data_IF_423222169264
#
_entry.id   IF_423222169264
#
_cell.length_a   1.000
_cell.length_b   1.000
_cell.length_c   1.000
_cell.angle_alpha   90.00
_cell.angle_beta   90.00
_cell.angle_gamma   90.00
#
_symmetry.space_group_name_H-M   'P 1'
#
loop_
_entity.id
_entity.type
_entity.pdbx_description
1 polymer ?
#
# COMPACT_ATOMS: atom_id res chain seq x y z
N UNK A 1 -22.89 -20.57 -73.57
CA UNK A 1 -22.11 -21.08 -73.03
C UNK A 1 -22.57 -21.03 -71.67
N UNK A 2 -22.84 -21.66 -70.80
CA UNK A 2 -22.52 -21.90 -69.59
C UNK A 2 -21.11 -21.98 -68.55
N UNK A 3 -21.74 -22.01 -67.44
CA UNK A 3 -21.47 -21.27 -65.99
C UNK A 3 -19.79 -21.81 -65.43
N UNK A 4 -19.83 -20.80 -64.19
CA UNK A 4 -19.13 -21.73 -63.77
C UNK A 4 -17.72 -20.75 -62.91
N UNK A 5 -16.93 -20.26 -61.91
CA UNK A 5 -16.91 -20.55 -60.52
C UNK A 5 -16.46 -19.74 -59.71
N UNK A 6 -16.68 -19.35 -58.95
CA UNK A 6 -17.69 -19.51 -57.46
C UNK A 6 -15.83 -19.42 -56.63
N UNK A 7 -17.09 -18.41 -55.38
CA UNK A 7 -16.34 -18.72 -53.86
C UNK A 7 -14.75 -17.90 -53.79
N UNK A 8 -15.04 -16.65 -53.56
CA UNK A 8 -14.16 -15.72 -52.25
C UNK A 8 -14.47 -15.03 -51.48
N UNK A 9 -15.68 -15.47 -50.66
CA UNK A 9 -16.16 -14.54 -49.85
C UNK A 9 -16.95 -14.96 -48.53
N UNK A 10 -16.32 -16.39 -47.59
CA UNK A 10 -16.99 -17.12 -46.75
C UNK A 10 -15.54 -17.03 -46.23
N UNK A 11 -14.97 -16.40 -45.66
CA UNK A 11 -13.93 -16.49 -45.03
C UNK A 11 -13.83 -15.32 -43.62
N UNK A 12 -14.76 -14.67 -43.72
CA UNK A 12 -15.10 -13.51 -42.38
C UNK A 12 -16.01 -13.81 -41.14
N UNK A 13 -16.46 -14.62 -41.05
CA UNK A 13 -17.66 -14.57 -40.50
C UNK A 13 -17.63 -15.99 -39.04
N UNK A 14 -16.00 -16.42 -38.84
CA UNK A 14 -15.88 -17.44 -37.48
C UNK A 14 -15.22 -16.91 -36.71
N UNK A 15 -14.50 -15.40 -36.90
CA UNK A 15 -14.05 -15.00 -35.97
C UNK A 15 -15.15 -14.13 -34.60
N UNK A 16 -16.64 -13.93 -34.88
CA UNK A 16 -17.16 -13.47 -33.68
C UNK A 16 -18.43 -14.37 -32.73
N UNK A 17 -17.98 -15.64 -32.72
CA UNK A 17 -18.29 -16.64 -32.60
C UNK A 17 -17.94 -16.96 -31.24
N UNK A 18 -16.67 -16.20 -30.17
CA UNK A 18 -16.10 -16.86 -29.24
C UNK A 18 -15.91 -15.62 -28.22
N UNK A 19 -17.15 -14.84 -28.05
CA UNK A 19 -17.42 -13.93 -27.17
C UNK A 19 -18.51 -14.72 -26.52
N UNK A 20 -18.62 -15.71 -25.66
CA UNK A 20 -19.67 -15.96 -24.55
C UNK A 20 -19.06 -17.07 -24.06
N UNK A 21 -18.66 -16.58 -22.61
CA UNK A 21 -18.53 -17.09 -21.60
C UNK A 21 -18.97 -15.65 -21.05
N UNK A 22 -20.30 -15.43 -20.33
CA UNK A 22 -20.86 -16.29 -19.11
C UNK A 22 -19.49 -16.64 -18.25
N UNK A 23 -19.13 -15.94 -17.95
CA UNK A 23 -18.35 -15.38 -16.19
C UNK A 23 -18.63 -14.22 -16.41
N UNK A 24 -19.44 -13.70 -15.90
CA UNK A 24 -19.58 -12.40 -15.27
C UNK A 24 -18.40 -12.66 -13.94
N UNK A 25 -17.50 -12.08 -13.38
CA UNK A 25 -17.00 -12.73 -12.42
C UNK A 25 -18.05 -12.28 -11.34
N UNK A 26 -17.93 -13.39 -10.72
CA UNK A 26 -18.72 -13.65 -9.15
C UNK A 26 -18.09 -12.52 -8.55
N UNK A 27 -19.17 -11.65 -7.94
CA UNK A 27 -18.78 -10.40 -6.98
C UNK A 27 -18.61 -11.32 -5.91
N UNK A 28 -17.58 -11.71 -5.67
CA UNK A 28 -16.48 -12.71 -4.81
C UNK A 28 -15.99 -11.51 -3.78
N UNK A 29 -16.65 -12.55 -2.71
CA UNK A 29 -16.36 -11.51 -1.54
C UNK A 29 -14.69 -11.90 -1.22
N UNK A 30 -14.34 -12.38 -2.36
CA UNK A 30 -13.02 -12.66 -2.38
C UNK A 30 -11.89 -11.44 -2.40
N UNK A 31 -13.01 -9.99 -3.00
CA UNK A 31 -12.30 -8.81 -2.73
C UNK A 31 -12.17 -8.14 -1.31
N UNK A 32 -13.10 -8.86 -0.18
CA UNK A 32 -13.17 -7.87 0.95
C UNK A 32 -12.45 -9.29 1.44
N UNK A 33 -12.19 -10.50 1.52
CA UNK A 33 -11.38 -11.57 1.68
C UNK A 33 -10.01 -10.84 1.16
N UNK A 34 -9.49 -9.99 0.63
CA UNK A 34 -7.86 -9.41 0.12
C UNK A 34 -7.63 -8.43 0.55
N UNK A 35 -8.75 -7.78 0.89
CA UNK A 35 -8.51 -6.36 2.13
C UNK A 35 -9.13 -7.10 3.07
N UNK A 36 -8.75 -8.00 4.06
CA UNK A 36 -8.98 -8.45 5.28
C UNK A 36 -8.71 -6.81 6.68
N UNK A 37 -9.57 -6.29 6.26
CA UNK A 37 -9.71 -5.34 6.96
C UNK A 37 -10.02 -5.63 8.35
N UNK A 38 -9.75 -5.61 9.67
CA UNK A 38 -9.53 -6.34 10.98
C UNK A 38 -8.16 -6.49 11.71
N UNK A 39 -7.01 -6.28 11.25
CA UNK A 39 -5.57 -6.57 12.15
C UNK A 39 -5.03 -5.05 11.38
N UNK A 40 -5.11 -3.61 12.11
CA UNK A 40 -4.72 -2.86 11.64
C UNK A 40 -2.90 -2.63 12.06
N UNK A 41 -2.61 -3.48 12.91
CA UNK A 41 -1.44 -3.35 13.53
C UNK A 41 -1.03 -4.38 11.93
N UNK A 42 -1.19 -5.54 11.62
CA UNK A 42 -0.41 -6.44 10.30
C UNK A 42 -0.43 -5.37 8.49
N UNK A 43 -1.67 -4.51 9.21
CA UNK A 43 -1.63 -3.53 7.85
C UNK A 43 -0.75 -2.77 7.90
N UNK A 44 -0.86 -1.81 8.50
CA UNK A 44 0.14 -0.51 9.11
C UNK A 44 1.45 -1.27 9.17
N UNK A 45 1.70 -2.18 9.82
CA UNK A 45 3.18 -2.77 9.92
C UNK A 45 3.90 -3.11 8.07
N UNK A 46 3.12 -4.07 7.30
CA UNK A 46 3.00 -3.95 6.15
C UNK A 46 3.38 -2.48 5.43
N UNK A 47 2.70 -1.89 5.32
CA UNK A 47 2.82 -0.68 4.81
C UNK A 47 4.02 0.01 5.04
N UNK A 48 4.32 0.16 6.24
CA UNK A 48 5.52 0.56 6.78
C UNK A 48 6.49 -0.45 6.08
N UNK A 49 6.97 -1.42 5.86
CA UNK A 49 7.91 -2.79 5.39
C UNK A 49 7.89 -2.10 3.84
N UNK A 50 6.54 -1.75 3.30
CA UNK A 50 6.55 -1.55 1.82
C UNK A 50 7.19 -0.49 1.42
N UNK A 51 7.11 0.87 2.49
CA UNK A 51 7.76 1.73 2.44
C UNK A 51 9.12 1.78 2.22
N UNK A 52 9.87 0.83 3.35
CA UNK A 52 11.28 1.17 3.60
C UNK A 52 11.94 0.79 2.66
N UNK A 53 11.54 -0.35 1.92
CA UNK A 53 11.94 -1.24 0.55
C UNK A 53 12.27 0.25 -0.56
N UNK A 54 12.31 1.26 -0.62
CA UNK A 54 12.32 2.38 -1.65
C UNK A 54 13.48 3.47 -0.63
N UNK A 55 13.85 2.98 1.12
CA UNK A 55 14.45 3.81 2.02
C UNK A 55 15.75 3.69 1.83
N UNK A 56 17.00 4.47 2.28
CA UNK A 56 17.93 4.42 2.81
C UNK A 56 18.17 3.57 3.96
N UNK A 57 19.08 3.19 4.14
CA UNK A 57 19.26 2.61 5.48
C UNK A 57 19.52 3.85 6.67
N UNK A 58 18.66 3.10 7.92
CA UNK A 58 18.77 4.63 8.59
C UNK A 58 20.31 4.94 9.09
N UNK A 59 20.28 6.16 9.57
CA UNK A 59 21.57 7.00 9.39
C UNK A 59 21.72 7.70 8.13
N UNK A 60 21.17 7.15 7.41
CA UNK A 60 21.99 7.34 5.41
C UNK A 60 20.51 8.48 5.11
N UNK A 61 19.75 9.32 5.97
CA UNK A 61 18.88 10.03 5.51
C UNK A 61 19.48 11.50 4.73
N UNK A 62 20.61 11.69 4.76
CA UNK A 62 21.16 12.67 3.86
C UNK A 62 21.62 12.30 2.32
N UNK A 63 21.32 11.04 2.16
CA UNK A 63 21.84 10.22 1.02
C UNK A 63 20.06 9.56 0.32
N UNK A 64 18.90 10.03 1.20
CA UNK A 64 17.51 9.94 0.47
C UNK A 64 17.42 10.63 -0.80
N UNK A 65 17.14 9.53 -1.81
CA UNK A 65 16.41 10.66 -2.89
C UNK A 65 14.83 10.82 -2.49
N UNK A 66 14.27 11.70 -2.27
CA UNK A 66 12.90 11.96 -2.26
C UNK A 66 12.45 12.27 -3.45
N UNK A 67 12.52 10.93 -4.41
CA UNK A 67 11.41 11.31 -5.76
C UNK A 67 9.99 10.79 -5.56
N UNK A 68 9.04 10.74 -6.40
CA UNK A 68 7.52 10.01 -6.03
C UNK A 68 7.48 8.99 -5.91
N UNK A 69 8.37 8.10 -5.95
CA UNK A 69 7.89 6.42 -5.52
C UNK A 69 8.08 6.67 -3.85
N UNK A 70 9.40 7.16 -3.28
CA UNK A 70 9.27 7.43 -1.50
C UNK A 70 8.19 8.30 -1.25
N UNK A 71 7.76 9.35 -2.07
CA UNK A 71 6.68 10.73 -1.29
C UNK A 71 5.59 9.45 -1.62
N UNK A 72 5.21 8.78 -2.40
CA UNK A 72 4.19 8.27 -2.77
C UNK A 72 3.56 7.24 -1.68
N UNK A 73 5.01 5.95 -1.74
CA UNK A 73 4.55 5.25 -0.67
C UNK A 73 4.83 5.34 1.44
N UNK A 74 5.29 6.70 1.56
CA UNK A 74 5.35 7.57 2.40
C UNK A 74 3.85 7.79 3.01
N UNK A 75 3.04 8.22 2.17
CA UNK A 75 1.91 8.65 1.87
C UNK A 75 0.57 7.29 2.31
N UNK A 76 1.04 6.22 1.55
CA UNK A 76 0.69 5.26 1.67
C UNK A 76 0.22 4.72 3.07
N UNK A 77 1.70 4.52 3.90
CA UNK A 77 1.52 4.21 4.91
C UNK A 77 0.57 5.30 5.94
N UNK A 78 0.35 6.74 5.63
CA UNK A 78 -0.82 6.99 6.38
C UNK A 78 -2.41 7.34 5.86
N UNK A 79 -2.27 7.14 4.45
CA UNK A 79 -3.89 6.23 3.96
C UNK A 79 -4.19 4.69 4.71
N UNK A 80 -3.05 3.51 5.11
CA UNK A 80 -3.21 2.54 5.71
C UNK A 80 -3.64 2.57 6.95
N UNK A 81 -2.49 3.83 8.05
CA UNK A 81 -3.40 4.03 9.05
C UNK A 81 -4.74 4.73 9.33
N UNK A 82 -4.79 5.70 8.46
CA UNK A 82 -6.33 5.68 8.55
C UNK A 82 -7.33 4.90 8.12
N UNK A 83 -7.00 3.80 7.12
CA UNK A 83 -8.21 3.04 6.87
C UNK A 83 -8.37 2.02 8.15
N UNK A 84 -7.26 1.45 8.45
CA UNK A 84 -7.77 0.86 9.89
C UNK A 84 -7.91 1.77 11.03
N UNK A 85 -8.61 2.69 10.96
CA UNK A 85 -8.64 3.53 12.20
C UNK A 85 -9.62 3.04 13.68
N UNK A 86 -10.32 1.61 12.75
CA UNK A 86 -11.41 1.26 13.78
C UNK A 86 -10.69 -0.05 14.26
N UNK A 87 -10.13 -0.53 13.91
CA UNK A 87 -9.24 -2.19 14.14
C UNK A 87 -8.31 -2.02 14.60
N UNK A 88 -7.82 -1.00 15.50
CA UNK A 88 -6.61 -1.25 16.54
C UNK A 88 -6.77 -1.45 17.62
N UNK A 89 -5.59 -2.58 18.08
CA UNK A 89 -6.35 -3.80 19.42
C UNK A 89 -6.27 -2.54 20.43
N UNK A 90 -5.48 -1.80 20.32
CA UNK A 90 -5.60 -0.73 22.00
C UNK A 90 -5.26 1.05 21.45
N UNK A 91 -6.20 1.74 22.18
CA UNK A 91 -5.55 3.06 22.59
C UNK A 91 -3.92 3.49 21.92
N UNK A 92 -3.15 2.66 22.92
CA UNK A 92 -2.07 2.65 22.76
C UNK A 92 -0.95 2.58 21.64
N UNK A 93 -2.12 1.48 20.52
CA UNK A 93 -1.43 1.53 18.85
C UNK A 93 -1.95 2.61 18.53
N UNK A 94 -3.51 2.68 18.28
CA UNK A 94 -4.05 3.84 18.13
C UNK A 94 -3.43 5.41 17.78
N UNK A 95 -2.78 5.81 19.35
CA UNK A 95 -2.47 6.81 19.70
C UNK A 95 -0.39 6.79 18.87
N UNK A 96 0.08 5.82 18.64
CA UNK A 96 1.48 5.89 17.77
C UNK A 96 1.44 5.75 16.24
N UNK A 97 0.50 4.76 16.19
CA UNK A 97 -0.02 5.09 14.62
C UNK A 97 -0.47 6.38 14.37
N UNK A 98 -1.16 7.31 15.09
CA UNK A 98 -1.48 8.51 14.75
C UNK A 98 -0.21 9.46 14.09
N UNK A 99 0.53 9.18 15.48
CA UNK A 99 1.54 9.84 15.06
C UNK A 99 2.48 9.73 13.91
N UNK A 100 2.54 8.21 13.73
CA UNK A 100 3.28 7.69 12.59
C UNK A 100 2.63 8.83 11.16
N UNK A 101 1.55 8.39 11.19
CA UNK A 101 0.53 8.93 9.58
C UNK A 101 1.01 10.30 9.62
N UNK A 102 0.92 11.20 11.24
CA UNK A 102 1.40 12.70 10.40
C UNK A 102 2.68 12.51 9.83
N UNK A 103 3.43 11.94 10.64
CA UNK A 103 5.02 12.06 10.32
C UNK A 103 5.43 11.46 8.75
N UNK A 104 4.39 10.70 8.05
CA UNK A 104 4.62 9.99 6.89
C UNK A 104 3.83 11.39 6.28
N UNK A 105 3.06 12.04 6.27
CA UNK A 105 2.61 13.22 5.44
C UNK A 105 3.29 14.38 5.20
N UNK A 106 3.77 14.70 6.66
CA UNK A 106 5.05 15.37 6.61
C UNK A 106 6.22 15.22 5.25
N UNK A 107 6.89 13.99 6.06
CA UNK A 107 7.85 13.62 5.46
C UNK A 107 7.55 13.51 3.98
N UNK A 108 6.33 13.27 3.14
CA UNK A 108 6.05 12.99 1.64
C UNK A 108 5.75 14.53 0.99
N UNK A 109 5.32 15.57 2.04
CA UNK A 109 5.11 16.25 1.56
C UNK A 109 6.32 17.94 1.14
N UNK A 110 7.17 17.32 1.66
CA UNK A 110 8.14 18.37 2.13
C UNK A 110 8.70 18.66 0.36
N UNK A 111 9.04 19.75 -0.38
CA UNK A 111 9.73 19.69 -1.71
C UNK A 111 10.91 19.81 -1.71
N UNK A 112 11.82 19.28 -2.74
CA UNK A 112 12.85 18.75 -3.31
C UNK A 112 13.50 19.95 -3.69
N UNK A 113 14.02 21.13 -2.54
CA UNK A 113 14.28 22.51 -2.67
C UNK A 113 15.57 22.18 -1.64
N UNK A 114 16.63 22.95 -1.97
CA UNK A 114 17.90 23.11 -0.78
C UNK A 114 17.47 23.51 0.56
N UNK A 115 16.59 24.12 0.39
CA UNK A 115 16.09 25.09 1.89
C UNK A 115 15.33 24.00 2.85
N UNK A 116 14.42 22.55 1.93
CA UNK A 116 13.63 22.03 2.51
C UNK A 116 14.85 20.44 2.62
N UNK A 117 15.45 20.60 1.91
CA UNK A 117 16.69 19.28 2.32
C UNK A 117 16.82 18.59 4.03
N UNK A 118 17.27 19.80 4.93
CA UNK A 118 17.15 19.70 5.99
C UNK A 118 15.99 19.09 6.86
N UNK A 119 14.96 19.63 6.37
CA UNK A 119 13.42 19.55 7.07
C UNK A 119 13.15 17.51 6.47
N UNK A 120 13.43 17.58 5.19
CA UNK A 120 13.36 16.10 4.95
C UNK A 120 14.24 15.31 5.68
N UNK A 121 15.07 15.33 5.80
CA UNK A 121 15.95 14.39 6.49
C UNK A 121 15.72 14.44 8.05
N UNK A 122 15.23 15.40 8.76
CA UNK A 122 14.18 15.31 10.20
C UNK A 122 13.25 14.88 10.02
N UNK A 123 12.59 14.79 9.26
CA UNK A 123 11.28 14.80 9.27
C UNK A 123 10.92 12.94 8.81
N UNK A 124 12.13 12.30 7.99
CA UNK A 124 12.36 10.86 7.96
C UNK A 124 12.55 10.06 8.65
N UNK A 125 13.75 10.57 9.64
CA UNK A 125 14.06 10.15 10.55
C UNK A 125 13.23 10.23 11.76
N UNK A 126 12.28 11.21 12.01
CA UNK A 126 11.14 11.35 13.25
C UNK A 126 10.03 9.97 12.70
N UNK A 127 9.97 10.26 11.52
CA UNK A 127 8.43 9.02 10.86
C UNK A 127 9.67 7.51 10.87
N UNK A 128 10.90 7.45 10.96
CA UNK A 128 11.30 6.07 10.94
C UNK A 128 11.30 5.78 12.37
N UNK A 129 11.49 6.95 13.83
CA UNK A 129 11.48 6.47 14.95
C UNK A 129 10.44 5.90 15.40
N UNK A 130 9.12 6.58 14.71
CA UNK A 130 7.60 6.50 15.07
C UNK A 130 7.22 5.03 14.58
N UNK A 131 7.61 4.70 13.00
CA UNK A 131 7.40 3.77 12.59
C UNK A 131 7.98 2.17 13.60
N UNK A 132 9.23 2.55 13.77
CA UNK A 132 9.96 1.37 14.48
C UNK A 132 9.05 1.35 15.88
N UNK A 133 8.97 2.04 16.74
CA UNK A 133 7.99 2.39 17.94
C UNK A 133 6.59 1.40 17.58
N UNK A 134 6.08 1.96 16.33
CA UNK A 134 4.70 1.25 16.30
C UNK A 134 4.73 -0.39 15.91
N UNK A 135 5.72 -0.58 15.34
CA UNK A 135 6.28 -1.91 14.68
C UNK A 135 6.10 -2.88 16.15
N UNK A 136 7.42 -2.40 16.99
CA UNK A 136 7.50 -2.66 18.83
C UNK A 136 5.93 -3.17 19.37
N UNK A 137 5.40 -1.99 19.01
CA UNK A 137 3.94 -1.94 20.20
C UNK A 137 2.91 -2.58 19.66
N UNK A 138 2.84 -3.20 18.25
CA UNK A 138 2.32 -4.21 17.65
C UNK A 138 2.66 -5.45 17.86
N UNK A 139 4.30 -5.90 18.11
CA UNK A 139 4.64 -6.98 17.91
C UNK A 139 3.95 -7.05 19.81
N UNK A 140 3.50 -6.51 20.96
CA UNK A 140 3.79 -6.64 22.22
C UNK A 140 2.45 -6.48 22.10
N UNK A 141 1.15 -6.02 21.65
CA UNK A 141 0.14 -7.01 21.51
C UNK A 141 -0.15 -7.97 21.00
N UNK A 142 0.11 -8.54 20.35
CA UNK A 142 0.60 -9.95 19.74
C UNK A 142 0.70 -10.96 20.93
N UNK A 143 1.50 -10.57 21.22
CA UNK A 143 2.21 -11.29 22.27
C UNK A 143 1.12 -11.39 23.74
N UNK A 144 1.12 -10.61 23.59
CA UNK A 144 -0.34 -10.34 25.29
C UNK A 144 -1.71 -11.30 24.72
N UNK A 145 -1.91 -10.86 23.56
CA UNK A 145 -3.93 -11.46 22.72
C UNK A 145 -2.68 -13.45 22.98
N UNK A 146 -1.98 -13.55 22.65
CA UNK A 146 -1.92 -15.10 22.53
C UNK A 146 -1.44 -15.57 23.53
N UNK A 147 -0.94 -15.18 24.99
CA UNK A 147 -0.88 -15.39 26.51
C UNK A 147 -2.61 -15.68 26.94
N UNK A 148 -3.12 -15.49 26.49
CA UNK A 148 -4.93 -15.41 27.20
C UNK A 148 -5.30 -16.36 27.01
N UNK A 149 -4.83 -17.76 26.02
CA UNK A 149 -5.10 -18.81 25.94
C UNK A 149 -4.66 -20.14 26.27
#
# INVERSE_FOLDING_TARGET
>A
MRTRTGALLLLSAVLLAGCHDEDAPETTNGLESYTDAGDGCAQVVSAIGYADELLRPLGQERFQDFDNAVRSRLASVAGTVRTEAEDWPSLRVETVASDVAVLAVAASRIESTPEGELERQRSLLKYRTEAARLVLTCLDEAVDAGSSD
#
